data_IF_972639160186
#
_entry.id   IF_972639160186
#
_cell.length_a   1.000
_cell.length_b   1.000
_cell.length_c   1.000
_cell.angle_alpha   90.00
_cell.angle_beta   90.00
_cell.angle_gamma   90.00
#
_symmetry.space_group_name_H-M   'P 1'
#
loop_
_entity.id
_entity.type
_entity.pdbx_description
1 polymer ?
#
# COMPACT_ATOMS: atom_id res chain seq x y z
N UNK A 1 18.99 16.03 4.90
CA UNK A 1 17.53 15.42 4.99
C UNK A 1 17.42 14.34 4.65
N UNK A 2 16.73 13.47 5.68
CA UNK A 2 16.22 11.33 5.03
C UNK A 2 14.70 12.02 4.35
N UNK A 3 14.78 12.41 3.65
CA UNK A 3 12.88 11.87 2.57
C UNK A 3 12.40 11.08 3.12
N UNK A 4 11.09 11.32 3.74
CA UNK A 4 10.14 10.48 4.49
C UNK A 4 9.29 10.03 3.23
N UNK A 5 8.89 8.67 3.15
CA UNK A 5 8.57 8.23 2.33
C UNK A 5 7.06 7.31 2.83
N UNK A 6 6.13 7.62 2.41
CA UNK A 6 5.03 6.99 3.02
C UNK A 6 4.44 5.66 2.74
N UNK A 7 4.02 4.86 3.72
CA UNK A 7 3.88 3.70 3.19
C UNK A 7 2.65 2.97 3.56
N UNK A 8 1.81 2.54 2.77
CA UNK A 8 0.19 1.94 2.73
C UNK A 8 0.05 0.51 2.97
N UNK A 9 0.06 -0.01 3.75
CA UNK A 9 -0.55 -2.00 4.06
C UNK A 9 -2.17 -1.81 3.76
N UNK A 10 -2.46 -2.26 2.62
CA UNK A 10 -3.74 -2.08 1.99
C UNK A 10 -4.09 -3.82 2.31
N UNK A 11 -5.13 -3.92 2.69
CA UNK A 11 -6.30 -5.41 2.57
C UNK A 11 -7.62 -4.94 2.44
N UNK A 12 -8.55 -6.07 1.77
CA UNK A 12 -9.67 -6.49 1.85
C UNK A 12 -10.57 -7.18 3.17
N UNK A 13 -9.20 -7.64 4.21
CA UNK A 13 -9.04 -8.16 5.16
C UNK A 13 -9.01 -7.03 6.26
N UNK A 14 -8.06 -7.93 7.58
CA UNK A 14 -7.94 -6.74 8.34
C UNK A 14 -6.06 -6.25 8.39
N UNK A 15 -5.80 -6.46 7.28
CA UNK A 15 -4.37 -5.57 6.60
C UNK A 15 -3.04 -6.23 7.55
N UNK A 16 -3.57 -7.13 8.49
CA UNK A 16 -2.38 -7.29 9.46
C UNK A 16 -1.33 -8.07 8.87
N UNK A 17 -1.75 -9.20 7.84
CA UNK A 17 -0.64 -9.88 6.66
C UNK A 17 0.48 -8.59 5.93
N UNK A 18 -0.08 -7.50 5.30
CA UNK A 18 0.14 -6.90 4.93
C UNK A 18 1.10 -6.04 5.38
N UNK A 19 0.62 -5.66 6.86
CA UNK A 19 1.21 -4.72 7.52
C UNK A 19 2.66 -5.57 8.24
N UNK A 20 2.45 -7.09 8.74
CA UNK A 20 3.61 -7.81 9.20
C UNK A 20 4.63 -7.84 7.89
N UNK A 21 4.40 -8.59 6.92
CA UNK A 21 5.30 -8.64 5.71
C UNK A 21 5.79 -7.56 5.55
N UNK A 22 4.94 -6.37 5.08
CA UNK A 22 5.47 -4.80 4.56
C UNK A 22 6.38 -4.28 5.55
N UNK A 23 6.11 -4.70 6.92
CA UNK A 23 6.99 -3.96 8.17
C UNK A 23 8.32 -4.82 8.16
N UNK A 24 8.09 -5.85 7.68
CA UNK A 24 9.55 -6.91 8.16
C UNK A 24 10.80 -6.71 6.79
N UNK A 25 9.84 -6.52 5.56
CA UNK A 25 10.38 -6.26 4.55
C UNK A 25 11.48 -4.41 4.82
N UNK A 26 10.83 -3.72 4.90
CA UNK A 26 11.26 -2.33 5.37
C UNK A 26 12.42 -2.37 6.30
N UNK A 27 12.18 -3.25 7.44
CA UNK A 27 13.53 -3.00 7.97
C UNK A 27 14.81 -3.32 7.74
N UNK A 28 14.99 -3.72 6.43
CA UNK A 28 16.19 -4.46 5.93
C UNK A 28 16.38 -3.24 4.97
N UNK A 29 15.72 -1.96 5.01
CA UNK A 29 16.48 -0.40 4.15
C UNK A 29 16.85 0.77 5.50
N UNK A 30 18.18 0.19 5.90
CA UNK A 30 18.56 1.13 7.12
C UNK A 30 18.79 2.97 6.62
N UNK A 31 18.67 3.83 6.92
CA UNK A 31 18.59 5.45 6.53
C UNK A 31 17.58 5.38 5.71
N UNK A 32 16.52 4.89 5.55
CA UNK A 32 15.27 5.68 5.06
C UNK A 32 14.49 5.84 6.28
N UNK A 33 13.66 7.09 6.03
CA UNK A 33 12.20 7.49 6.67
C UNK A 33 11.29 6.78 6.44
N UNK A 34 10.55 5.72 6.96
CA UNK A 34 9.13 5.41 6.61
C UNK A 34 7.96 6.22 7.32
N UNK A 35 7.20 6.75 7.40
CA UNK A 35 5.91 6.69 7.70
C UNK A 35 4.80 5.57 7.19
N UNK A 36 3.86 4.98 8.12
CA UNK A 36 2.98 3.97 7.82
C UNK A 36 1.71 3.99 8.40
N UNK A 37 1.04 3.57 7.10
CA UNK A 37 -0.88 4.04 7.57
C UNK A 37 -1.77 2.31 7.02
N UNK A 38 -2.26 1.86 7.74
CA UNK A 38 -3.06 0.77 7.49
C UNK A 38 -4.59 0.87 7.45
N UNK A 39 -4.69 0.73 6.00
CA UNK A 39 -6.19 0.68 5.34
C UNK A 39 -6.65 -0.96 5.58
N UNK A 40 -7.49 -1.16 6.33
CA UNK A 40 -8.43 -2.26 6.38
C UNK A 40 -10.29 -1.94 5.85
N UNK A 41 -10.05 -3.36 5.30
CA UNK A 41 -11.48 -3.15 5.10
C UNK A 41 -11.86 -2.74 3.95
N UNK A 42 -10.84 -2.71 2.55
CA UNK A 42 -11.24 -2.37 1.41
C UNK A 42 -11.55 -3.45 0.36
N UNK A 43 -12.73 -3.30 0.62
CA UNK A 43 -13.58 -4.48 -0.22
C UNK A 43 -14.52 -4.28 -0.99
N UNK A 44 -14.67 -3.25 -1.40
CA UNK A 44 -15.66 -2.14 -2.30
C UNK A 44 -14.85 -1.50 -3.11
N UNK A 45 -15.31 -1.22 -4.24
CA UNK A 45 -14.88 0.06 -5.24
C UNK A 45 -14.67 1.50 -4.75
N UNK A 46 -15.38 1.79 -3.94
CA UNK A 46 -15.61 3.03 -3.61
C UNK A 46 -14.61 3.37 -2.22
N UNK A 47 -14.34 2.88 -1.42
CA UNK A 47 -13.38 2.37 -0.33
C UNK A 47 -12.38 2.53 -1.36
N UNK A 48 -11.97 2.12 -2.31
CA UNK A 48 -10.66 1.34 -2.94
C UNK A 48 -10.52 2.99 -3.67
N UNK A 49 -11.46 3.54 -4.22
CA UNK A 49 -11.19 4.93 -5.08
C UNK A 49 -10.80 5.88 -3.45
N UNK A 50 -11.31 5.82 -2.16
CA UNK A 50 -10.68 7.01 -1.72
C UNK A 50 -9.19 6.79 -1.05
N UNK A 51 -8.99 4.89 -0.82
CA UNK A 51 -7.46 4.89 -0.76
C UNK A 51 -6.96 5.21 -1.60
N UNK A 52 -6.86 5.58 -3.04
CA UNK A 52 -6.25 5.95 -3.68
C UNK A 52 -5.84 7.45 -3.65
N UNK A 53 -6.95 8.36 -3.17
CA UNK A 53 -7.04 9.70 -3.10
C UNK A 53 -6.39 9.97 -1.68
N UNK A 54 -6.23 9.20 -0.80
CA UNK A 54 -5.24 9.17 0.28
C UNK A 54 -3.88 8.99 0.33
N UNK A 55 -3.73 7.60 -0.90
CA UNK A 55 -2.75 7.53 -0.77
C UNK A 55 -1.25 8.71 -1.77
N UNK A 56 -2.45 9.37 -3.08
CA UNK A 56 -1.61 10.26 -4.06
C UNK A 56 -1.66 11.79 -2.87
N UNK A 57 -2.60 11.81 -2.00
CA UNK A 57 -2.44 13.18 -1.79
C UNK A 57 -0.85 12.87 0.10
N UNK A 58 -0.74 11.82 0.01
CA UNK A 58 0.90 11.44 0.62
C UNK A 58 1.58 12.04 -0.33
N UNK A 59 1.93 10.70 -1.35
CA UNK A 59 2.21 11.68 -2.30
C UNK A 59 2.88 12.61 -2.56
N UNK A 60 2.13 13.45 -2.85
CA UNK A 60 1.82 15.05 -3.32
C UNK A 60 2.48 15.52 -1.73
N UNK A 61 2.51 15.62 -0.75
CA UNK A 61 2.60 15.87 0.44
C UNK A 61 3.88 15.90 0.74
N UNK A 62 4.52 14.94 1.01
CA UNK A 62 6.07 14.41 0.95
C UNK A 62 6.55 14.75 -0.14
N UNK A 63 6.59 14.55 -1.53
CA UNK A 63 7.08 14.77 -2.64
C UNK A 63 7.80 13.73 -3.22
N UNK A 64 7.36 12.34 -3.05
CA UNK A 64 7.84 11.23 -3.39
C UNK A 64 6.86 10.42 -3.06
N UNK A 65 6.76 9.08 -4.50
CA UNK A 65 6.39 8.21 -4.65
C UNK A 65 5.95 7.34 -3.96
N UNK A 66 4.65 7.24 -3.07
CA UNK A 66 4.29 6.41 -2.14
C UNK A 66 4.58 4.75 -2.26
N UNK A 67 4.81 4.06 -1.00
CA UNK A 67 4.90 2.38 -1.11
C UNK A 67 3.21 1.67 -0.85
N UNK A 68 2.66 0.99 -0.92
CA UNK A 68 1.73 0.49 -1.42
C UNK A 68 1.88 -1.25 -1.26
N UNK A 69 1.58 -1.89 -0.06
CA UNK A 69 1.82 -3.58 0.11
C UNK A 69 0.31 -3.60 0.21
N UNK A 70 0.21 -4.12 -0.82
CA UNK A 70 -1.56 -4.59 -0.99
C UNK A 70 -1.48 -6.01 -0.62
N UNK A 71 -2.27 -6.89 0.35
CA UNK A 71 -2.96 -7.90 0.48
C UNK A 71 -4.59 -8.35 0.13
N UNK A 72 -4.77 -7.75 -1.02
CA UNK A 72 -5.93 -7.69 -1.92
C UNK A 72 -5.81 -8.88 -2.65
N UNK A 73 -7.36 -10.02 -2.82
CA UNK A 73 -7.02 -11.02 -3.67
C UNK A 73 -7.94 -10.38 -4.54
N UNK A 74 -8.96 -9.68 -4.54
CA UNK A 74 -9.94 -8.90 -5.55
C UNK A 74 -9.05 -7.99 -6.37
N UNK A 75 -8.64 -8.31 -7.74
CA UNK A 75 -8.64 -8.45 -8.76
C UNK A 75 -9.04 -6.63 -9.23
N UNK A 76 -10.36 -6.47 -9.17
CA UNK A 76 -10.98 -5.56 -9.32
C UNK A 76 -10.33 -4.21 -8.65
N UNK A 77 -10.42 -4.60 -7.22
CA UNK A 77 -10.04 -3.65 -6.32
C UNK A 77 -8.43 -3.26 -6.21
N UNK A 78 -7.60 -4.19 -6.53
CA UNK A 78 -6.30 -4.22 -6.78
C UNK A 78 -6.15 -3.21 -8.31
N UNK A 79 -7.17 -3.33 -9.49
CA UNK A 79 -6.88 -2.26 -10.26
C UNK A 79 -6.99 -1.08 -10.17
N UNK A 80 -7.96 -0.65 -9.51
CA UNK A 80 -8.86 0.44 -8.34
C UNK A 80 -7.30 1.15 -7.70
N UNK A 81 -6.61 0.12 -6.95
CA UNK A 81 -5.45 0.80 -5.84
C UNK A 81 -4.48 1.19 -6.81
N UNK A 82 -4.30 0.76 -7.79
CA UNK A 82 -2.83 0.78 -9.24
C UNK A 82 -2.80 2.29 -9.46
N UNK A 83 -4.45 2.93 -9.83
CA UNK A 83 -4.35 4.25 -10.30
C UNK A 83 -4.09 5.25 -9.14
N UNK A 84 -4.16 5.01 -7.99
CA UNK A 84 -3.04 5.97 -6.73
C UNK A 84 -1.83 6.19 -7.03
N UNK A 85 -0.95 5.67 -8.50
CA UNK A 85 0.44 6.22 -8.53
C UNK A 85 1.51 5.63 -7.50
N UNK A 86 1.20 4.86 -6.33
CA UNK A 86 2.06 4.60 -5.30
C UNK A 86 2.93 3.24 -6.41
N UNK A 87 4.13 2.90 -5.24
CA UNK A 87 5.22 1.74 -5.81
C UNK A 87 3.72 0.52 -5.21
N UNK A 88 3.48 -0.23 -6.21
CA UNK A 88 2.80 -1.63 -5.52
C UNK A 88 3.55 -2.48 -5.18
N UNK A 89 3.77 -3.10 -4.20
CA UNK A 89 3.85 -4.34 -3.97
C UNK A 89 2.89 -5.57 -3.41
N UNK A 90 2.39 -6.37 -4.00
CA UNK A 90 1.62 -7.40 -3.40
C UNK A 90 2.04 -8.61 -2.96
N UNK A 91 1.41 -8.74 -2.42
CA UNK A 91 1.85 -9.51 -0.89
C UNK A 91 1.80 -11.09 -1.40
N UNK A 92 0.44 -11.14 -2.71
CA UNK A 92 -0.07 -12.28 -2.88
C UNK A 92 -0.42 -12.62 -4.43
N UNK A 93 0.52 -11.93 -5.39
CA UNK A 93 0.15 -12.11 -6.30
C UNK A 93 0.52 -13.33 -7.08
N UNK A 94 1.70 -13.44 -6.64
CA UNK A 94 2.79 -15.10 -6.68
C UNK A 94 1.80 -16.54 -6.89
N UNK A 95 0.43 -16.18 -6.12
CA UNK A 95 -0.23 -16.96 -5.67
C UNK A 95 -1.80 -17.02 -6.40
N UNK A 96 -1.70 -16.01 -6.98
CA UNK A 96 -3.02 -15.75 -7.88
C UNK A 96 -3.09 -15.24 -8.88
N UNK A 97 -2.10 -15.53 -9.85
CA UNK A 97 -2.15 -16.15 -10.80
C UNK A 97 -1.57 -17.76 -10.92
N UNK A 98 -2.52 -18.24 -12.16
CA UNK A 98 -2.92 -19.58 -11.88
C UNK A 98 -2.38 -21.23 -12.21
#
# INVERSE_FOLDING_TARGET
MSTIRPVFYVSDGTGITAETIGHSLLTQFSGFSFITDRMSFIDDPEKAREACERIRAAGERYQVRPIVVSSCVDSGLSIILAESGGLMLDVFAPFIEP
#
